data_IF_613594396951
#
_entry.id   IF_613594396951
#
_cell.length_a   1.000
_cell.length_b   1.000
_cell.length_c   1.000
_cell.angle_alpha   90.00
_cell.angle_beta   90.00
_cell.angle_gamma   90.00
#
_symmetry.space_group_name_H-M   'P 1'
#
loop_
_entity.id
_entity.type
_entity.pdbx_description
1 polymer ?
#
# COMPACT_ATOMS: atom_id res chain seq x y z
N UNK A 1 10.49 -11.68 4.41
CA UNK A 1 10.36 -10.88 5.19
C UNK A 1 11.64 -9.85 5.26
N UNK A 2 11.07 -9.03 5.44
CA UNK A 2 11.67 -7.88 4.78
C UNK A 2 13.49 -7.66 5.53
N UNK A 3 14.52 -7.21 6.09
CA UNK A 3 15.18 -7.26 7.26
C UNK A 3 15.06 -5.72 6.92
N UNK A 4 14.76 -5.74 8.63
CA UNK A 4 14.65 -4.45 9.00
C UNK A 4 15.41 -3.01 8.93
N UNK A 5 16.49 -3.21 8.31
CA UNK A 5 17.41 -1.64 7.73
C UNK A 5 16.61 -0.94 6.43
N UNK A 6 16.03 -1.78 6.00
CA UNK A 6 15.29 -1.49 4.48
C UNK A 6 14.17 -1.18 4.26
N UNK A 7 13.61 -1.55 5.81
CA UNK A 7 12.06 -1.77 5.94
C UNK A 7 11.16 0.22 5.68
N UNK A 8 12.19 0.68 5.88
CA UNK A 8 11.60 2.61 5.75
C UNK A 8 11.40 2.16 4.49
N UNK A 9 12.01 1.74 3.48
CA UNK A 9 11.60 2.40 1.80
C UNK A 9 10.83 2.05 1.25
N UNK A 10 10.05 0.93 1.94
CA UNK A 10 8.04 0.60 1.72
C UNK A 10 7.32 1.97 1.98
N UNK A 11 7.90 2.65 2.84
CA UNK A 11 6.91 3.93 3.12
C UNK A 11 6.84 5.48 2.33
N UNK A 12 8.10 4.99 1.42
CA UNK A 12 8.46 6.20 0.27
C UNK A 12 7.88 5.81 -1.27
N UNK A 13 7.94 4.60 -1.33
CA UNK A 13 7.89 4.15 -2.65
C UNK A 13 6.13 4.17 -2.74
N UNK A 14 5.63 4.79 -3.95
CA UNK A 14 4.31 5.21 -4.10
C UNK A 14 3.65 3.86 -4.64
N UNK A 15 4.18 2.81 -5.41
CA UNK A 15 4.03 1.11 -5.59
C UNK A 15 3.44 0.53 -4.02
N UNK A 16 4.52 0.61 -3.20
CA UNK A 16 3.91 -0.56 -2.35
C UNK A 16 2.55 0.49 -1.51
N UNK A 17 2.31 1.36 -1.23
CA UNK A 17 0.83 1.65 -1.44
C UNK A 17 -0.05 1.16 -2.26
N UNK A 18 0.10 1.19 -3.12
CA UNK A 18 -0.88 0.66 -4.25
C UNK A 18 -0.84 -0.55 -4.37
N UNK A 19 0.13 -1.46 -3.89
CA UNK A 19 -0.08 -2.62 -4.04
C UNK A 19 -0.96 -3.59 -2.86
N UNK A 20 -0.11 -2.83 -2.22
CA UNK A 20 -1.54 -3.04 -0.78
C UNK A 20 -3.01 -2.49 -0.59
N UNK A 21 -3.14 -1.58 -1.17
CA UNK A 21 -4.72 -1.20 -1.57
C UNK A 21 -5.01 -2.25 -2.43
N UNK A 22 -4.60 -2.37 -3.54
CA UNK A 22 -5.35 -3.78 -4.58
C UNK A 22 -5.30 -4.53 -3.91
N UNK A 23 -4.11 -5.42 -3.16
CA UNK A 23 -4.05 -7.15 -2.93
C UNK A 23 -5.17 -7.10 -1.70
N UNK A 24 -5.11 -6.18 -0.82
CA UNK A 24 -6.65 -6.03 -0.05
C UNK A 24 -7.58 -5.91 -0.55
N UNK A 25 -7.79 -5.20 -1.24
CA UNK A 25 -9.70 -4.65 -2.00
C UNK A 25 -9.82 -6.45 -2.96
N UNK A 26 -9.10 -6.75 -3.31
CA UNK A 26 -9.05 -8.14 -4.24
C UNK A 26 -9.37 -9.26 -3.34
N UNK A 27 -8.56 -9.57 -2.16
CA UNK A 27 -8.38 -11.06 -1.57
C UNK A 27 -8.62 -10.68 0.28
N UNK A 28 -8.53 -9.48 0.60
CA UNK A 28 -8.40 -8.56 1.80
C UNK A 28 -9.66 -8.53 2.39
N UNK A 29 -11.17 -8.78 1.50
CA UNK A 29 -12.29 -8.51 1.67
C UNK A 29 -13.32 -9.56 1.86
N UNK A 30 -13.73 -10.08 2.89
CA UNK A 30 -14.69 -11.88 3.12
C UNK A 30 -15.89 -10.70 3.63
N UNK A 31 -16.87 -10.25 2.90
CA UNK A 31 -18.32 -10.26 2.83
C UNK A 31 -19.32 -10.82 3.16
N UNK A 32 -19.86 -11.21 4.31
CA UNK A 32 -21.22 -12.38 4.16
C UNK A 32 -20.66 -13.73 3.75
N UNK A 33 -19.34 -14.23 3.95
CA UNK A 33 -19.00 -15.33 3.23
C UNK A 33 -18.80 -15.93 2.30
N UNK A 34 -18.96 -15.12 1.23
CA UNK A 34 -18.43 -14.69 -0.29
C UNK A 34 -17.52 -13.95 -0.62
N UNK A 35 -16.74 -14.79 -1.73
CA UNK A 35 -15.43 -14.52 -2.56
C UNK A 35 -14.23 -15.29 -2.48
N UNK A 36 -13.51 -14.79 -2.89
CA UNK A 36 -11.85 -15.63 -2.74
C UNK A 36 -11.10 -15.34 -1.62
N UNK A 37 -11.59 -14.18 -0.58
CA UNK A 37 -10.65 -13.66 0.36
C UNK A 37 -11.70 -14.71 1.42
N UNK A 38 -12.64 -15.15 1.37
CA UNK A 38 -13.23 -15.99 2.27
C UNK A 38 -12.85 -18.07 2.09
N UNK A 39 -12.15 -17.76 1.84
CA UNK A 39 -11.71 -19.47 1.28
C UNK A 39 -10.53 -19.80 2.63
N UNK A 40 -10.15 -20.58 2.59
CA UNK A 40 -9.11 -21.22 3.61
C UNK A 40 -7.54 -21.22 2.77
N UNK A 41 -6.96 -20.64 3.74
CA UNK A 41 -5.60 -21.10 3.08
C UNK A 41 -4.97 -22.24 2.54
N UNK A 42 -4.94 -23.25 1.52
CA UNK A 42 -4.04 -24.43 1.31
C UNK A 42 -2.83 -23.97 1.33
N UNK A 43 -1.90 -25.08 2.02
CA UNK A 43 -0.58 -25.27 1.91
C UNK A 43 0.41 -24.16 2.56
N UNK A 44 -0.29 -24.09 4.19
CA UNK A 44 0.38 -23.32 5.18
C UNK A 44 0.05 -24.51 6.71
N UNK A 45 0.80 -25.00 7.12
CA UNK A 45 0.84 -25.63 8.32
C UNK A 45 0.44 -24.64 9.33
N UNK A 46 -0.50 -24.64 9.77
CA UNK A 46 -1.14 -24.47 10.96
C UNK A 46 -1.83 -23.08 10.98
N UNK A 47 -2.24 -22.77 9.99
CA UNK A 47 -3.11 -21.34 9.01
C UNK A 47 -4.51 -21.94 9.26
N UNK A 48 -5.47 -21.59 10.38
CA UNK A 48 -6.50 -22.04 10.19
C UNK A 48 -7.26 -20.76 10.51
N UNK A 49 -6.77 -19.75 9.68
CA UNK A 49 -7.79 -18.35 9.17
C UNK A 49 -7.99 -18.39 7.68
N UNK A 50 -9.05 -17.16 7.71
CA UNK A 50 -9.11 -16.73 6.01
C UNK A 50 -7.99 -16.09 5.45
N UNK A 51 -7.90 -16.41 4.02
CA UNK A 51 -7.33 -15.46 2.77
C UNK A 51 -7.35 -14.16 3.52
N UNK A 52 -8.70 -13.59 3.83
CA UNK A 52 -8.63 -12.40 3.78
C UNK A 52 -7.98 -11.78 4.74
N UNK A 53 -7.78 -12.32 6.54
CA UNK A 53 -7.23 -12.25 7.61
C UNK A 53 -5.41 -12.17 7.48
N UNK A 54 -5.02 -13.43 5.83
CA UNK A 54 -3.89 -13.39 6.25
C UNK A 54 -3.59 -11.87 5.43
N UNK A 55 -3.88 -11.71 4.24
CA UNK A 55 -3.72 -10.45 3.38
C UNK A 55 -3.78 -8.95 4.47
N UNK A 56 -4.69 -9.10 5.26
CA UNK A 56 -4.78 -7.94 6.05
C UNK A 56 -3.68 -8.05 7.17
N UNK A 57 -3.03 -9.40 7.83
CA UNK A 57 -2.29 -8.81 8.43
C UNK A 57 -0.33 -8.77 7.31
N UNK A 58 -0.89 -9.31 6.52
CA UNK A 58 1.04 -9.45 5.70
C UNK A 58 1.08 -8.07 5.01
N UNK A 59 -0.01 -7.26 4.54
CA UNK A 59 0.31 -5.95 3.95
C UNK A 59 -0.25 -4.61 5.32
N UNK A 60 -0.22 -5.15 5.92
CA UNK A 60 -0.66 -4.11 7.14
C UNK A 60 -1.61 -3.30 6.94
N UNK A 61 -2.54 -3.55 6.60
CA UNK A 61 -3.67 -2.73 5.42
C UNK A 61 -4.77 -2.85 5.72
N UNK A 62 -5.55 -2.53 7.11
CA UNK A 62 -7.00 -2.52 7.72
C UNK A 62 -8.12 -1.84 6.62
N UNK A 63 -8.87 -2.71 6.09
CA UNK A 63 -9.91 -2.11 4.95
C UNK A 63 -10.56 -0.97 5.60
N UNK A 64 -11.03 -0.56 6.86
CA UNK A 64 -11.51 0.70 7.41
C UNK A 64 -10.61 1.83 6.89
N UNK A 65 -9.45 1.81 7.14
CA UNK A 65 -8.74 2.96 6.88
C UNK A 65 -7.92 2.95 5.59
N UNK A 66 -9.01 2.67 4.50
CA UNK A 66 -8.53 2.64 3.25
C UNK A 66 -8.43 4.21 2.36
N UNK A 67 -8.84 4.80 2.92
CA UNK A 67 -8.77 6.81 3.11
C UNK A 67 -7.60 6.86 3.54
N UNK A 68 -6.92 6.87 4.66
CA UNK A 68 -5.97 6.93 5.19
C UNK A 68 -4.87 6.88 3.93
N UNK A 69 -4.75 5.55 3.73
CA UNK A 69 -3.51 5.42 2.22
C UNK A 69 -3.73 6.32 0.91
N UNK A 70 -5.08 6.51 1.15
CA UNK A 70 -5.58 7.01 -0.26
C UNK A 70 -4.54 8.52 0.16
N UNK A 71 -4.85 9.70 0.82
CA UNK A 71 -4.58 10.43 1.45
C UNK A 71 -2.82 10.65 1.37
N UNK A 72 -2.47 9.99 2.07
CA UNK A 72 -1.19 9.58 1.74
C UNK A 72 -0.40 9.68 0.35
N UNK A 73 -1.10 9.01 -0.71
CA UNK A 73 -0.42 9.07 -1.73
C UNK A 73 -0.96 10.05 -2.85
N UNK A 74 -1.85 10.89 -2.01
CA UNK A 74 -2.42 12.43 -2.60
C UNK A 74 -1.35 13.44 -2.21
N UNK A 75 -0.84 13.03 -0.55
CA UNK A 75 0.03 14.09 -0.36
C UNK A 75 1.34 13.65 -0.83
N UNK A 76 1.68 12.52 -1.20
CA UNK A 76 3.47 12.02 -1.97
C UNK A 76 3.00 12.79 -3.39
N UNK A 77 2.04 12.88 -4.15
CA UNK A 77 1.72 13.35 -5.49
C UNK A 77 1.93 14.99 -5.49
N UNK A 78 1.66 15.80 -4.30
CA UNK A 78 1.79 16.92 -4.08
C UNK A 78 2.70 17.49 -4.38
N UNK A 79 3.46 16.71 -3.10
CA UNK A 79 4.57 16.99 -2.57
C UNK A 79 5.83 16.87 -4.52
N UNK A 80 5.94 15.80 -4.95
CA UNK A 80 6.77 15.61 -6.08
C UNK A 80 6.39 16.80 -7.11
N UNK A 81 4.87 17.31 -7.38
CA UNK A 81 4.36 18.28 -8.17
C UNK A 81 5.30 19.40 -7.51
N UNK A 82 5.08 19.65 -6.33
CA UNK A 82 5.60 21.24 -5.95
C UNK A 82 7.19 20.93 -6.02
N UNK A 83 7.96 19.96 -6.01
CA UNK A 83 9.95 19.72 -6.19
C UNK A 83 9.50 20.02 -7.74
N UNK A 84 9.25 19.55 -8.76
CA UNK A 84 9.00 19.53 -9.52
C UNK A 84 8.66 20.93 -10.22
N UNK A 85 7.85 21.47 -9.70
CA UNK A 85 7.81 22.87 -9.74
C UNK A 85 8.77 24.30 -9.28
N UNK A 86 9.19 23.66 -8.38
CA UNK A 86 10.20 23.92 -7.64
C UNK A 86 11.67 23.89 -8.53
N UNK A 87 11.81 22.78 -9.18
CA UNK A 87 12.92 22.36 -10.09
C UNK A 87 12.90 23.41 -11.26
N UNK A 88 11.90 23.18 -11.94
CA UNK A 88 11.60 24.17 -13.37
C UNK A 88 11.48 25.56 -13.10
N UNK A 89 11.22 26.21 -11.86
CA UNK A 89 11.45 27.50 -11.50
C UNK A 89 12.42 28.10 -11.70
N UNK A 90 13.34 27.31 -10.45
CA UNK A 90 14.98 27.83 -9.71
C UNK A 90 15.87 27.62 -11.23
N UNK A 91 15.88 26.34 -11.24
CA UNK A 91 17.12 25.44 -12.02
C UNK A 91 17.20 26.19 -13.80
N UNK A 92 15.50 26.14 -14.16
CA UNK A 92 15.74 26.85 -15.54
C UNK A 92 16.10 28.71 -15.20
N UNK A 93 15.76 28.93 -14.47
CA UNK A 93 16.42 30.39 -13.97
C UNK A 93 17.58 30.80 -13.65
N UNK A 94 18.21 30.07 -13.16
CA UNK A 94 20.12 29.84 -13.23
C UNK A 94 20.82 29.95 -14.33
N UNK A 95 19.72 29.33 -15.40
CA UNK A 95 20.53 29.74 -16.93
C UNK A 95 20.35 30.48 -17.86
N UNK A 96 19.71 31.30 -16.88
CA UNK A 96 19.59 32.93 -18.06
C UNK A 96 20.26 33.90 -16.73
#
# INVERSE_FOLDING_TARGET
>A
MMRGWYKWIIYVVPSSYSLRSLAVSQVGICENGEGNGCHQLEGLANYTGNVADWAQKEFEFNPENRYKYMLVLIGMWVILQTCIYLTLKYVSHLKR
#
